data_IF_919317939514
#
_entry.id   IF_919317939514
#
_cell.length_a   1.000
_cell.length_b   1.000
_cell.length_c   1.000
_cell.angle_alpha   90.00
_cell.angle_beta   90.00
_cell.angle_gamma   90.00
#
_symmetry.space_group_name_H-M   'P 1'
#
loop_
_entity.id
_entity.type
_entity.pdbx_description
1 polymer ?
#
# COMPACT_ATOMS: atom_id res chain seq x y z
N UNK A 1 -18.40 -19.68 -33.21
CA UNK A 1 -17.77 -19.80 -32.00
C UNK A 1 -17.45 -18.43 -31.58
N UNK A 2 -18.15 -17.89 -30.56
CA UNK A 2 -17.79 -17.16 -29.94
C UNK A 2 -16.66 -16.77 -29.11
N UNK A 3 -15.05 -17.05 -29.10
CA UNK A 3 -14.16 -17.58 -28.17
C UNK A 3 -14.72 -16.24 -26.83
N UNK A 4 -15.27 -16.78 -25.68
CA UNK A 4 -15.27 -16.02 -24.35
C UNK A 4 -13.35 -15.70 -23.99
N UNK A 5 -12.61 -14.89 -23.92
CA UNK A 5 -11.58 -14.57 -23.14
C UNK A 5 -11.91 -14.73 -21.92
N UNK A 6 -11.71 -15.90 -21.30
CA UNK A 6 -11.21 -16.08 -19.72
C UNK A 6 -10.34 -15.17 -19.15
N UNK A 7 -10.98 -13.75 -18.14
CA UNK A 7 -9.43 -13.07 -18.01
C UNK A 7 -9.43 -13.74 -16.78
N UNK A 8 -8.09 -14.24 -16.38
CA UNK A 8 -7.62 -14.60 -16.19
C UNK A 8 -7.00 -13.29 -14.72
N UNK A 9 -7.99 -13.16 -13.96
CA UNK A 9 -7.31 -12.07 -13.13
C UNK A 9 -6.57 -13.03 -11.69
N UNK A 10 -5.44 -12.03 -11.69
CA UNK A 10 -4.71 -12.19 -10.27
C UNK A 10 -5.49 -12.61 -9.20
N UNK A 11 -6.65 -11.99 -9.11
CA UNK A 11 -7.21 -12.47 -8.31
C UNK A 11 -8.43 -12.86 -8.83
N UNK A 12 -9.42 -13.96 -8.60
CA UNK A 12 -10.75 -14.32 -9.17
C UNK A 12 -11.80 -13.20 -8.82
N UNK A 13 -11.32 -12.36 -7.62
CA UNK A 13 -11.68 -11.39 -7.36
C UNK A 13 -11.59 -10.00 -7.50
N UNK A 14 -12.28 -9.08 -7.71
CA UNK A 14 -11.95 -7.96 -8.31
C UNK A 14 -11.19 -6.73 -7.40
N UNK A 15 -12.06 -6.90 -6.17
CA UNK A 15 -11.70 -6.29 -4.95
C UNK A 15 -11.46 -6.78 -3.35
N UNK A 16 -10.49 -6.69 -2.69
CA UNK A 16 -10.75 -7.17 -1.19
C UNK A 16 -10.07 -5.90 -0.19
N UNK A 17 -10.43 -6.47 0.81
CA UNK A 17 -10.33 -5.61 2.52
C UNK A 17 -9.39 -6.42 3.38
N UNK A 18 -8.89 -5.11 4.17
CA UNK A 18 -8.53 -6.39 5.35
C UNK A 18 -7.51 -5.50 6.21
N UNK A 19 -6.58 -5.58 6.49
CA UNK A 19 -5.78 -5.18 8.10
C UNK A 19 -4.62 -4.67 7.66
N UNK A 20 -4.28 -3.77 8.15
CA UNK A 20 -2.36 -3.42 7.53
C UNK A 20 -1.76 -2.77 8.65
N UNK A 21 -0.88 -3.57 8.97
CA UNK A 21 0.22 -2.73 10.43
C UNK A 21 1.59 -2.35 10.30
N UNK A 22 1.53 -1.23 10.36
CA UNK A 22 2.82 -0.22 10.48
C UNK A 22 2.62 1.23 10.00
N UNK A 23 3.07 1.33 9.25
CA UNK A 23 2.70 2.73 8.62
C UNK A 23 1.84 3.05 7.38
N UNK A 24 -0.08 2.93 7.58
CA UNK A 24 -0.49 3.22 8.99
C UNK A 24 -0.61 1.85 9.46
N UNK A 25 -1.37 1.89 10.90
CA UNK A 25 -1.83 0.70 11.43
C UNK A 25 -3.34 0.75 10.71
N UNK A 26 -3.79 -0.16 10.37
CA UNK A 26 -5.71 -0.19 10.34
C UNK A 26 -6.19 -0.67 9.78
N UNK A 27 -6.77 0.05 8.58
CA UNK A 27 -7.43 -0.84 7.52
C UNK A 27 -6.58 -0.51 5.75
N UNK A 28 -6.85 -1.85 4.98
CA UNK A 28 -6.58 -1.49 3.78
C UNK A 28 -7.36 -2.08 2.98
N UNK A 29 -7.79 -1.47 1.47
CA UNK A 29 -8.25 -1.81 0.01
C UNK A 29 -7.45 -2.31 -0.60
N UNK A 30 -8.14 -2.74 -1.88
CA UNK A 30 -7.11 -3.42 -2.76
C UNK A 30 -8.22 -3.64 -3.90
N UNK A 31 -8.70 -2.80 -5.03
CA UNK A 31 -9.49 -2.97 -6.16
C UNK A 31 -8.74 -3.23 -7.69
N UNK A 32 -8.02 -4.82 -8.30
CA UNK A 32 -8.00 -4.66 -9.06
C UNK A 32 -8.49 -4.28 -10.37
N UNK A 33 -7.69 -3.51 -11.36
CA UNK A 33 -8.11 -3.20 -12.31
C UNK A 33 -7.74 -3.64 -13.74
N UNK A 34 -6.73 -4.87 -13.71
CA UNK A 34 -6.21 -6.01 -14.55
C UNK A 34 -5.51 -6.98 -14.05
N UNK A 35 -5.04 -7.68 -14.77
CA UNK A 35 -4.35 -8.83 -14.68
C UNK A 35 -3.25 -8.46 -13.73
N UNK A 36 -2.73 -7.59 -13.73
CA UNK A 36 -1.28 -7.30 -13.41
C UNK A 36 -1.47 -5.70 -12.88
N UNK A 37 -2.96 -4.91 -12.72
CA UNK A 37 -2.87 -3.41 -11.93
C UNK A 37 -3.84 -3.16 -11.16
N UNK A 38 -3.50 -2.41 -9.99
CA UNK A 38 -4.47 -2.48 -9.04
C UNK A 38 -4.52 -0.88 -8.27
N UNK A 39 -5.52 -0.14 -7.77
CA UNK A 39 -5.39 0.43 -6.81
C UNK A 39 -5.32 0.09 -5.36
N UNK A 40 -4.69 0.74 -4.80
CA UNK A 40 -4.43 0.40 -3.40
C UNK A 40 -4.97 1.37 -2.40
N UNK A 41 -5.31 1.20 -0.76
CA UNK A 41 -5.67 2.06 -0.08
C UNK A 41 -5.75 1.83 1.05
N UNK A 42 -5.11 2.30 2.01
CA UNK A 42 -4.71 2.21 3.31
C UNK A 42 -5.07 3.83 4.54
N UNK A 43 -5.98 3.28 5.49
CA UNK A 43 -6.63 4.45 6.30
C UNK A 43 -6.14 3.65 7.80
N UNK A 44 -5.60 4.27 8.53
CA UNK A 44 -5.35 4.18 9.85
C UNK A 44 -4.29 5.00 10.96
N UNK A 45 -4.17 4.51 11.74
CA UNK A 45 -3.23 5.50 13.00
C UNK A 45 -1.85 5.08 12.59
N UNK A 46 -0.76 6.40 12.00
CA UNK A 46 0.84 6.28 12.10
C UNK A 46 0.90 6.60 13.47
N UNK A 47 1.70 5.79 14.05
CA UNK A 47 2.51 5.55 15.48
C UNK A 47 3.62 5.77 14.94
N UNK A 48 4.46 7.18 15.59
CA UNK A 48 5.81 7.44 15.75
C UNK A 48 5.96 8.55 14.66
N UNK A 49 6.99 9.33 15.13
CA UNK A 49 7.85 10.64 14.26
C UNK A 49 8.23 9.95 13.00
N UNK A 50 7.15 11.01 11.99
CA UNK A 50 7.72 11.44 10.60
C UNK A 50 9.42 10.75 10.96
N UNK A 51 9.51 9.47 10.17
CA UNK A 51 11.48 9.28 9.86
C UNK A 51 12.19 9.66 8.97
N UNK A 52 11.85 11.01 9.41
CA UNK A 52 12.04 12.41 8.23
C UNK A 52 13.76 12.19 8.42
N UNK A 53 14.65 12.29 7.45
CA UNK A 53 15.82 11.97 7.38
C UNK A 53 16.34 13.75 6.78
N UNK A 54 16.49 14.68 8.43
CA UNK A 54 16.51 16.02 8.03
C UNK A 54 15.77 16.95 7.85
N UNK A 55 14.85 17.13 8.81
CA UNK A 55 13.89 18.19 8.75
C UNK A 55 13.95 18.60 10.58
N UNK A 56 13.97 19.84 10.94
CA UNK A 56 13.51 20.01 12.34
C UNK A 56 12.35 20.65 12.98
N UNK A 57 11.49 19.67 12.33
CA UNK A 57 10.22 19.82 12.35
C UNK A 57 9.79 19.11 13.89
N UNK A 58 9.27 19.56 15.15
CA UNK A 58 9.46 18.99 15.84
C UNK A 58 7.97 18.59 15.96
N UNK A 59 8.33 17.00 16.42
CA UNK A 59 7.75 16.10 16.74
C UNK A 59 6.47 15.52 18.17
N UNK A 60 5.62 16.05 18.36
CA UNK A 60 5.20 16.15 19.54
C UNK A 60 4.45 15.09 19.93
N UNK A 61 5.17 13.76 19.34
CA UNK A 61 4.94 12.11 20.05
C UNK A 61 3.12 11.97 19.81
N UNK A 62 2.57 12.22 19.30
CA UNK A 62 1.19 12.52 18.96
C UNK A 62 0.97 11.24 17.59
N UNK A 63 -0.31 10.37 17.98
CA UNK A 63 -0.34 9.54 16.36
C UNK A 63 -1.12 10.78 15.61
N UNK A 64 -0.92 10.37 14.46
CA UNK A 64 -1.67 10.59 12.60
C UNK A 64 -2.61 9.99 12.29
N UNK A 65 -3.66 10.53 11.79
CA UNK A 65 -4.80 9.88 11.14
C UNK A 65 -3.70 9.76 9.66
N UNK A 66 -3.72 8.43 8.52
CA UNK A 66 -3.14 8.21 8.07
C UNK A 66 -3.87 7.78 6.52
N UNK A 67 -4.16 8.49 5.94
CA UNK A 67 -4.49 7.70 4.32
C UNK A 67 -3.76 7.73 3.30
N UNK A 68 -3.54 6.73 2.62
CA UNK A 68 -3.20 6.16 1.48
C UNK A 68 -3.99 6.06 0.42
N UNK A 69 -2.99 6.58 -0.98
CA UNK A 69 -3.84 5.60 -2.16
C UNK A 69 -2.69 5.67 -3.48
N UNK A 70 -2.69 4.56 -3.79
CA UNK A 70 -1.14 4.03 -4.90
C UNK A 70 -2.00 3.15 -5.83
N UNK A 71 -1.05 3.37 -6.76
CA UNK A 71 -1.60 2.38 -8.49
C UNK A 71 -0.35 1.79 -8.60
N UNK A 72 -1.01 0.55 -8.64
CA UNK A 72 0.43 -0.42 -8.53
C UNK A 72 0.47 -1.70 -9.80
N UNK A 73 1.71 -2.10 -9.81
CA UNK A 73 1.94 -3.07 -10.90
C UNK A 73 2.11 -4.11 -10.61
N UNK A 74 1.72 -5.09 -10.96
CA UNK A 74 2.30 -6.72 -10.22
C UNK A 74 3.07 -7.69 -11.48
N UNK A 75 4.14 -7.92 -10.86
CA UNK A 75 4.93 -9.15 -11.60
C UNK A 75 4.89 -10.48 -11.15
N UNK A 76 4.41 -11.62 -11.52
CA UNK A 76 3.71 -12.93 -11.19
C UNK A 76 4.94 -13.45 -11.62
N UNK A 77 6.00 -13.43 -12.52
CA UNK A 77 7.04 -14.97 -12.72
C UNK A 77 7.94 -14.21 -12.08
N UNK A 78 8.27 -13.26 -10.81
CA UNK A 78 9.55 -12.53 -10.29
C UNK A 78 10.22 -13.75 -9.32
N UNK A 79 9.12 -14.60 -8.55
CA UNK A 79 9.74 -15.64 -7.69
C UNK A 79 9.13 -17.10 -8.31
N UNK A 80 10.09 -17.89 -8.82
CA UNK A 80 9.85 -19.46 -8.72
C UNK A 80 9.53 -20.06 -7.94
N UNK A 81 7.95 -20.35 -8.39
CA UNK A 81 7.13 -21.36 -7.13
C UNK A 81 5.87 -21.75 -7.54
N UNK A 82 5.07 -22.49 -6.96
CA UNK A 82 4.18 -23.03 -7.28
C UNK A 82 2.59 -22.47 -6.97
N UNK A 83 2.69 -21.82 -5.73
CA UNK A 83 2.10 -20.40 -5.37
C UNK A 83 2.70 -19.08 -5.79
N UNK A 84 1.80 -18.29 -6.08
CA UNK A 84 1.77 -16.82 -6.77
C UNK A 84 2.31 -15.97 -5.76
N UNK A 85 3.65 -15.39 -5.89
CA UNK A 85 4.28 -14.18 -5.11
C UNK A 85 4.55 -13.21 -5.71
N UNK A 86 3.44 -12.45 -6.74
CA UNK A 86 4.07 -11.10 -7.27
C UNK A 86 4.92 -10.45 -6.51
N UNK A 87 5.57 -9.54 -6.89
CA UNK A 87 6.50 -8.44 -6.56
C UNK A 87 6.06 -7.37 -7.38
N UNK A 88 5.35 -6.24 -6.37
CA UNK A 88 5.18 -5.06 -7.22
C UNK A 88 5.33 -4.00 -6.69
N UNK A 89 5.72 -3.01 -7.63
CA UNK A 89 5.81 -1.29 -7.41
C UNK A 89 4.90 -0.52 -8.24
N UNK A 90 4.96 0.76 -7.65
CA UNK A 90 3.75 2.03 -7.75
C UNK A 90 3.89 3.12 -7.39
N UNK A 91 3.36 3.92 -7.68
CA UNK A 91 2.97 5.25 -7.30
C UNK A 91 2.00 5.87 -6.62
N UNK A 92 1.42 7.09 -5.99
CA UNK A 92 0.77 7.56 -4.79
C UNK A 92 0.64 8.39 -4.67
N UNK A 93 -0.28 8.57 -3.63
CA UNK A 93 0.01 9.77 -2.36
C UNK A 93 -0.45 9.49 -1.04
N UNK A 94 -0.12 10.49 -0.17
CA UNK A 94 -0.49 10.30 1.47
C UNK A 94 -0.81 11.54 2.19
N UNK A 95 -2.36 11.45 2.63
CA UNK A 95 -2.31 12.55 3.71
C UNK A 95 -2.48 11.76 4.70
N UNK A 96 -1.62 12.52 5.81
CA UNK A 96 -1.84 13.19 7.15
C UNK A 96 -2.21 14.29 7.75
N UNK A 97 -3.21 13.66 9.34
CA UNK A 97 -3.63 15.06 9.99
C UNK A 97 -3.66 14.80 11.59
N UNK A 98 -4.39 15.53 12.19
CA UNK A 98 -4.12 15.46 13.06
C UNK A 98 -3.18 14.92 14.47
N UNK A 99 -3.19 14.62 15.59
CA UNK A 99 -1.85 15.21 16.64
C UNK A 99 -1.02 16.39 16.82
N UNK A 100 -1.51 17.57 16.95
CA UNK A 100 -0.49 18.50 17.46
C UNK A 100 0.14 18.51 16.04
N UNK A 101 0.45 18.12 14.50
CA UNK A 101 0.75 17.88 13.40
C UNK A 101 0.53 18.77 13.08
N UNK A 102 1.15 19.79 11.76
CA UNK A 102 1.00 20.33 10.30
C UNK A 102 0.17 18.84 9.21
N UNK A 103 -0.79 19.41 8.91
CA UNK A 103 -1.21 18.52 7.81
C UNK A 103 0.00 18.06 6.95
N UNK A 104 0.39 17.02 6.26
CA UNK A 104 1.19 16.91 5.16
C UNK A 104 0.54 15.93 4.22
N UNK A 105 1.14 16.00 3.20
CA UNK A 105 0.94 15.66 1.76
C UNK A 105 2.54 14.99 1.25
N UNK A 106 2.32 14.06 1.08
CA UNK A 106 3.37 13.16 0.07
C UNK A 106 3.27 12.35 -1.24
N UNK A 107 4.30 12.24 -1.87
CA UNK A 107 4.16 11.55 -3.16
C UNK A 107 4.47 9.96 -2.72
N UNK A 108 4.24 9.38 -2.59
CA UNK A 108 4.29 7.46 -2.34
C UNK A 108 5.35 7.02 -3.29
N UNK A 109 6.05 6.18 -3.44
CA UNK A 109 7.22 5.19 -4.13
C UNK A 109 6.48 4.13 -3.93
N UNK A 110 5.68 2.69 -3.95
CA UNK A 110 5.34 1.68 -3.28
C UNK A 110 6.31 0.88 -4.04
N UNK A 111 6.98 -0.58 -2.80
CA UNK A 111 7.65 -1.38 -3.85
C UNK A 111 7.28 -2.75 -2.42
N UNK A 112 6.68 -3.70 -2.87
CA UNK A 112 6.24 -4.81 -2.22
C UNK A 112 6.25 -6.07 -2.59
N UNK A 113 6.01 -7.34 -1.80
CA UNK A 113 5.24 -8.73 -2.34
C UNK A 113 4.34 -8.72 -1.35
N UNK A 114 3.20 -9.65 -2.03
CA UNK A 114 2.34 -10.23 -2.03
C UNK A 114 2.45 -11.95 -2.17
N UNK A 115 1.54 -12.55 -1.28
CA UNK A 115 1.63 -14.12 -1.48
C UNK A 115 0.04 -14.17 -2.03
N UNK A 116 0.03 -14.88 -2.57
CA UNK A 116 -1.54 -15.07 -3.30
C UNK A 116 -1.72 -16.98 -3.88
N UNK A 117 -2.65 -17.38 -2.54
CA UNK A 117 -2.54 -18.73 -1.99
C UNK A 117 -3.85 -18.94 -3.29
N UNK A 118 -3.71 -19.88 -4.19
CA UNK A 118 -4.28 -20.15 -5.73
C UNK A 118 -5.78 -20.26 -4.97
N UNK A 119 -6.19 -21.36 -3.93
CA UNK A 119 -7.56 -21.89 -3.97
C UNK A 119 -8.58 -20.77 -2.18
N UNK A 120 -7.77 -19.90 -2.17
CA UNK A 120 -8.39 -19.14 -0.78
C UNK A 120 -8.77 -17.57 -1.46
N UNK A 121 -9.30 -17.16 -1.11
CA UNK A 121 -9.78 -15.40 -1.33
C UNK A 121 -8.87 -14.61 -0.36
N UNK A 122 -7.78 -14.68 0.07
CA UNK A 122 -6.70 -13.99 0.67
C UNK A 122 -5.66 -13.51 0.18
N UNK A 123 -5.05 -12.27 0.63
CA UNK A 123 -3.97 -11.96 0.39
C UNK A 123 -2.96 -11.90 1.36
N UNK A 124 -2.01 -11.73 1.75
CA UNK A 124 -0.63 -11.40 2.68
C UNK A 124 0.73 -10.65 1.90
N UNK A 125 0.41 -9.06 2.53
CA UNK A 125 1.38 -8.65 1.75
C UNK A 125 2.25 -7.67 2.63
N UNK A 126 3.70 -7.80 2.50
CA UNK A 126 4.61 -6.85 2.58
C UNK A 126 5.42 -5.50 1.87
N UNK A 127 5.19 -4.38 2.58
CA UNK A 127 5.76 -3.05 1.70
C UNK A 127 6.64 -2.17 2.19
N UNK A 128 7.31 -1.76 1.43
CA UNK A 128 8.16 -0.45 1.92
C UNK A 128 8.18 0.98 1.02
N UNK A 129 7.73 1.81 1.23
CA UNK A 129 7.42 3.13 0.65
C UNK A 129 8.20 4.27 1.20
N UNK A 130 9.06 4.21 0.25
CA UNK A 130 9.86 5.99 0.11
C UNK A 130 9.24 6.70 0.02
N UNK A 131 8.72 8.13 0.55
CA UNK A 131 8.23 8.88 0.40
C UNK A 131 8.44 10.84 0.30
N UNK A 132 8.15 11.21 -0.51
CA UNK A 132 8.74 12.94 -0.64
C UNK A 132 7.37 13.80 -0.21
N UNK A 133 7.63 14.12 1.01
CA UNK A 133 6.73 15.17 1.26
C UNK A 133 6.93 16.21 0.64
N UNK A 134 5.70 17.02 0.52
CA UNK A 134 5.18 17.89 0.06
C UNK A 134 4.71 19.09 1.27
N UNK A 135 5.47 19.48 1.57
CA UNK A 135 4.92 20.14 2.95
C UNK A 135 6.05 21.81 2.50
N UNK A 136 5.64 22.83 3.44
CA UNK A 136 7.02 24.14 3.38
C UNK A 136 8.66 23.53 3.10
N UNK A 137 8.99 22.96 3.89
CA UNK A 137 10.02 22.14 3.62
C UNK A 137 10.21 20.63 3.45
N UNK A 138 10.15 20.21 1.56
CA UNK A 138 10.53 19.39 1.46
C UNK A 138 11.21 18.53 1.67
N UNK A 139 10.90 17.23 2.72
CA UNK A 139 11.41 15.87 2.90
C UNK A 139 11.37 14.59 2.83
N UNK A 140 12.15 13.85 2.64
CA UNK A 140 12.06 11.99 3.01
C UNK A 140 12.05 11.91 3.83
N UNK A 141 10.78 10.58 3.49
CA UNK A 141 10.12 9.95 4.68
C UNK A 141 9.68 8.45 4.25
N UNK A 142 10.19 7.49 5.08
CA UNK A 142 10.00 6.26 4.48
C UNK A 142 8.65 5.10 5.49
N UNK A 143 7.93 4.74 4.90
CA UNK A 143 6.47 3.94 4.94
C UNK A 143 7.22 2.54 5.42
N UNK A 144 6.45 1.32 6.00
CA UNK A 144 6.79 0.53 5.84
C UNK A 144 5.51 -0.14 6.49
N UNK A 145 5.19 -1.40 5.94
CA UNK A 145 3.77 -2.40 6.55
C UNK A 145 3.91 -3.26 5.64
N UNK A 146 2.83 -4.03 6.68
CA UNK A 146 2.84 -5.98 6.70
C UNK A 146 1.11 -5.88 6.73
N UNK A 147 0.38 -6.59 5.72
CA UNK A 147 -1.37 -6.71 5.61
C UNK A 147 -1.70 -8.30 5.19
N UNK A 148 -2.84 -7.67 5.48
CA UNK A 148 -3.85 -9.30 5.32
C UNK A 148 -5.01 -8.50 3.92
N UNK A 149 -5.21 -8.76 3.57
CA UNK A 149 -6.52 -8.95 2.85
C UNK A 149 -7.47 -10.19 2.31
N UNK A 150 -8.66 -9.67 2.34
CA UNK A 150 -10.14 -10.65 1.84
C UNK A 150 -10.51 -10.56 0.60
N UNK A 151 -11.24 -11.37 -0.04
CA UNK A 151 -11.45 -10.49 -1.46
C UNK A 151 -12.97 -11.25 -1.62
N UNK A 152 -13.69 -10.45 -2.24
CA UNK A 152 -15.20 -10.60 -2.27
C UNK A 152 -15.52 -11.18 -3.96
#
# INVERSE_FOLDING_TARGET
MTMFISKSVAQNHSFGMGVILGEPTGLTAKLWTSNSTAWDFGFGLSIGGDRIAASDVYYNGDSRIHFHFDYLLHVFDAVGSTEDYPIYYGMGARFNTGGGYYNSLAVRFVVGLAWIPRDTPIDMFIEFVPSLQLTAQPAFAMDSAVGLRYYF
#
